data_IF_704679709799
#
_entry.id   IF_704679709799
#
_cell.length_a   1.000
_cell.length_b   1.000
_cell.length_c   1.000
_cell.angle_alpha   90.00
_cell.angle_beta   90.00
_cell.angle_gamma   90.00
#
_symmetry.space_group_name_H-M   'P 1'
#
loop_
_entity.id
_entity.type
_entity.pdbx_description
1 polymer ?
#
# COMPACT_ATOMS: atom_id res chain seq x y z
N UNK A 1 -18.40 -1.45 -1.68
CA UNK A 1 -19.47 -0.88 -2.72
C UNK A 1 -18.97 -0.60 -3.84
N UNK A 2 -19.55 -1.38 -4.88
CA UNK A 2 -18.91 -1.03 -6.55
C UNK A 2 -19.73 -0.17 -7.14
N UNK A 3 -19.87 1.10 -6.91
CA UNK A 3 -21.14 1.89 -7.24
C UNK A 3 -21.04 2.31 -8.79
N UNK A 4 -20.02 1.80 -9.60
CA UNK A 4 -19.98 2.04 -11.21
C UNK A 4 -19.65 3.36 -11.43
N UNK A 5 -18.80 3.97 -10.54
CA UNK A 5 -18.17 5.27 -11.08
C UNK A 5 -17.22 4.82 -12.22
N UNK A 6 -17.86 6.08 -13.36
CA UNK A 6 -17.15 6.40 -14.60
C UNK A 6 -15.64 7.24 -14.73
N UNK A 7 -15.67 7.90 -13.73
CA UNK A 7 -15.13 9.45 -13.55
C UNK A 7 -13.84 9.34 -12.46
N UNK A 8 -13.66 7.91 -12.08
CA UNK A 8 -12.34 7.85 -11.42
C UNK A 8 -11.38 6.86 -12.13
N UNK A 9 -10.37 7.32 -13.01
CA UNK A 9 -9.14 6.65 -13.77
C UNK A 9 -8.52 6.02 -13.14
N UNK A 10 -8.15 6.24 -12.40
CA UNK A 10 -6.84 5.33 -11.23
C UNK A 10 -6.41 5.91 -10.49
N UNK A 11 -6.32 5.23 -9.37
CA UNK A 11 -5.62 6.08 -7.93
C UNK A 11 -4.18 4.71 -7.34
N UNK A 12 -3.09 6.27 -6.24
CA UNK A 12 -1.76 5.78 -5.99
C UNK A 12 -1.91 4.83 -5.27
N UNK A 13 -1.29 3.56 -5.06
CA UNK A 13 -1.42 2.93 -3.43
C UNK A 13 0.24 3.27 -3.05
N UNK A 14 0.67 3.93 -2.13
CA UNK A 14 2.35 3.51 -1.33
C UNK A 14 2.19 2.54 -0.48
N UNK A 15 2.85 1.79 -0.60
CA UNK A 15 3.33 0.60 -0.16
C UNK A 15 5.00 0.28 0.05
N UNK A 16 4.85 -0.41 1.09
CA UNK A 16 6.73 -1.16 1.35
C UNK A 16 6.08 -2.30 1.57
N UNK A 17 7.36 -3.44 1.58
CA UNK A 17 6.94 -5.01 1.62
C UNK A 17 7.00 -5.13 3.52
N UNK A 18 7.83 -4.63 4.26
CA UNK A 18 7.43 -4.44 6.07
C UNK A 18 6.71 -3.16 5.95
N UNK A 19 5.50 -3.30 6.88
CA UNK A 19 4.58 -2.58 7.52
C UNK A 19 5.08 -1.21 8.55
N UNK A 20 4.32 -0.22 8.03
CA UNK A 20 4.81 0.87 9.33
C UNK A 20 6.06 1.36 8.81
N UNK A 21 6.29 2.16 9.61
CA UNK A 21 7.65 3.31 9.19
C UNK A 21 8.70 2.73 10.30
N UNK A 22 10.08 3.35 10.20
CA UNK A 22 10.82 3.56 10.99
C UNK A 22 12.00 4.54 11.05
N UNK A 23 13.12 4.81 11.99
CA UNK A 23 13.34 6.05 12.28
C UNK A 23 15.09 6.08 11.99
N UNK A 24 15.62 6.62 11.11
CA UNK A 24 17.35 6.40 11.21
C UNK A 24 17.99 7.22 12.16
N UNK A 25 18.57 6.26 13.20
CA UNK A 25 19.01 6.78 14.81
C UNK A 25 20.40 7.02 14.42
N UNK A 26 20.78 5.60 13.90
CA UNK A 26 22.43 5.34 14.17
C UNK A 26 23.58 4.92 12.95
N UNK A 27 22.56 5.46 11.48
CA UNK A 27 22.88 5.18 9.93
C UNK A 27 22.71 3.90 9.57
N UNK A 28 22.95 3.24 8.15
CA UNK A 28 21.86 2.30 7.60
C UNK A 28 22.16 1.25 7.86
N UNK A 29 23.31 0.96 8.79
CA UNK A 29 22.99 -0.33 9.13
C UNK A 29 21.75 -0.94 10.05
N UNK A 30 21.39 0.11 11.28
CA UNK A 30 20.52 -0.27 11.86
C UNK A 30 18.77 -0.03 11.34
N UNK A 31 18.56 -0.28 10.47
CA UNK A 31 17.47 0.20 9.57
C UNK A 31 16.79 -1.42 8.82
N UNK A 32 15.69 -1.59 9.44
CA UNK A 32 14.79 -2.85 8.95
C UNK A 32 14.98 -2.58 7.39
N UNK A 33 15.66 -3.92 6.62
CA UNK A 33 15.36 -4.09 5.44
C UNK A 33 13.82 -3.84 4.91
N UNK A 34 13.83 -2.70 3.55
CA UNK A 34 12.51 -2.88 2.82
C UNK A 34 10.99 -2.26 3.76
N UNK A 35 11.45 -1.56 5.14
CA UNK A 35 10.20 -0.58 5.81
C UNK A 35 10.83 1.11 5.57
N UNK A 36 9.25 1.42 4.93
CA UNK A 36 9.67 3.15 4.77
C UNK A 36 10.18 3.90 5.99
N UNK A 37 10.84 5.04 5.51
CA UNK A 37 11.53 5.85 7.02
C UNK A 37 10.82 7.16 6.25
N UNK A 38 9.68 7.70 5.39
CA UNK A 38 8.51 8.67 5.70
C UNK A 38 7.49 8.41 6.61
N UNK A 39 6.55 8.02 6.05
CA UNK A 39 5.29 7.46 6.04
C UNK A 39 4.83 6.05 6.59
N UNK A 40 4.02 5.75 7.34
CA UNK A 40 3.38 4.84 7.57
C UNK A 40 2.85 3.69 6.50
N UNK A 41 2.80 2.91 6.26
CA UNK A 41 2.69 2.10 4.94
C UNK A 41 1.93 0.37 5.15
N UNK A 42 0.90 0.46 4.71
CA UNK A 42 0.35 -1.12 4.94
C UNK A 42 1.25 -2.32 4.63
N UNK A 43 1.47 -3.19 5.15
CA UNK A 43 2.33 -4.34 4.57
C UNK A 43 1.98 -4.92 3.63
N UNK A 44 2.59 -6.13 3.09
CA UNK A 44 1.75 -6.24 1.49
C UNK A 44 0.36 -7.65 1.54
N UNK A 45 0.41 -8.34 2.15
CA UNK A 45 -0.64 -8.94 2.70
C UNK A 45 -2.20 -7.90 2.84
N UNK A 46 -2.11 -6.47 3.11
CA UNK A 46 -3.37 -5.43 3.06
C UNK A 46 -2.86 -5.21 1.68
N UNK A 47 -2.18 -4.97 0.75
CA UNK A 47 -2.06 -4.59 -0.54
C UNK A 47 -2.68 -5.51 -1.28
N UNK A 48 -2.07 -7.01 -0.94
CA UNK A 48 -2.94 -7.82 -1.97
C UNK A 48 -4.44 -7.69 -1.82
N UNK A 49 -4.76 -7.98 -0.32
CA UNK A 49 -6.32 -7.57 -0.44
C UNK A 49 -7.06 -6.47 -1.36
N UNK A 50 -6.64 -5.03 -1.09
CA UNK A 50 -7.09 -4.21 -2.04
C UNK A 50 -6.87 -4.54 -3.23
N UNK A 51 -6.04 -4.95 -3.50
CA UNK A 51 -5.83 -5.32 -5.02
C UNK A 51 -6.89 -6.22 -5.54
N UNK A 52 -6.99 -7.12 -4.78
CA UNK A 52 -7.87 -8.48 -4.92
C UNK A 52 -9.23 -7.39 -4.99
N UNK A 53 -9.79 -6.71 -4.23
CA UNK A 53 -11.26 -6.18 -3.55
C UNK A 53 -11.14 -4.87 -5.08
N UNK A 54 -10.02 -4.40 -5.53
CA UNK A 54 -10.17 -3.42 -6.56
C UNK A 54 -10.73 -3.90 -8.26
N UNK A 55 -9.71 -5.14 -8.14
CA UNK A 55 -10.65 -5.74 -9.17
C UNK A 55 -12.01 -6.84 -8.97
N UNK A 56 -12.08 -7.15 -7.95
CA UNK A 56 -13.37 -7.49 -7.61
C UNK A 56 -14.56 -6.37 -8.49
N UNK A 57 -14.35 -5.04 -7.52
CA UNK A 57 -15.41 -3.94 -7.78
C UNK A 57 -15.33 -3.79 -9.41
N UNK A 58 -14.19 -3.29 -10.22
CA UNK A 58 -14.07 -3.58 -11.75
C UNK A 58 -14.62 -4.43 -12.19
N UNK A 59 -15.06 -5.77 -12.18
CA UNK A 59 -15.70 -6.98 -12.76
C UNK A 59 -17.16 -7.05 -12.59
N UNK A 60 -17.23 -6.21 -11.31
CA UNK A 60 -18.61 -5.80 -10.93
C UNK A 60 -19.41 -4.78 -11.36
N UNK A 61 -18.57 -3.97 -12.16
CA UNK A 61 -19.19 -2.75 -12.54
C UNK A 61 -19.89 -2.71 -13.89
#
# INVERSE_FOLDING_TARGET
>A
MAAGSFMICGLLIERHLVECRQEIRTGRDSVVHRQNVTDEHNGWNSTETVIEYLAAALRRR
#
